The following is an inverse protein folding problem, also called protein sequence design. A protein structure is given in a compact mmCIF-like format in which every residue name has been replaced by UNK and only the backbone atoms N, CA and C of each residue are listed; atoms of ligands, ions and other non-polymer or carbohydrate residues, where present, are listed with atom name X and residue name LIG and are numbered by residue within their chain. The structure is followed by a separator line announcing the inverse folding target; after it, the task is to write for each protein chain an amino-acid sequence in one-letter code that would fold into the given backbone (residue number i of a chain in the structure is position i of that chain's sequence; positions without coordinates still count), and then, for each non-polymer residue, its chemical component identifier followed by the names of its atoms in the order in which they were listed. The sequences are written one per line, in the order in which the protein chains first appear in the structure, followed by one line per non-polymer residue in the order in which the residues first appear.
data_IF_143611319160
#
_entry.id   IF_143611319160
#
_cell.length_a   1.000
_cell.length_b   1.000
_cell.length_c   1.000
_cell.angle_alpha   90.00
_cell.angle_beta   90.00
_cell.angle_gamma   90.00
#
_symmetry.space_group_name_H-M   'P 1'
#
loop_
_entity.id
_entity.type
_entity.pdbx_description
1 polymer ?
#
# COMPACT_ATOMS: atom_id res chain seq x y z
N UNK A 1 -13.40 17.25 1.95
CA UNK A 1 -13.99 15.78 1.41
C UNK A 1 -14.88 14.79 2.49
N UNK A 2 -15.55 14.48 1.60
CA UNK A 2 -17.12 13.72 2.41
C UNK A 2 -16.19 11.72 2.65
N UNK A 3 -15.09 12.07 4.09
CA UNK A 3 -14.41 10.99 4.64
C UNK A 3 -15.62 9.78 5.10
N UNK A 4 -16.88 10.43 5.49
CA UNK A 4 -18.27 9.44 5.96
C UNK A 4 -18.51 8.33 4.34
N UNK A 5 -18.26 8.74 3.22
CA UNK A 5 -18.58 7.63 1.85
C UNK A 5 -17.89 7.25 2.38
N UNK A 6 -16.75 6.45 2.84
CA UNK A 6 -15.72 5.63 2.56
C UNK A 6 -16.04 4.65 3.12
N UNK A 7 -16.31 3.10 2.77
CA UNK A 7 -16.82 2.05 3.01
C UNK A 7 -16.10 1.70 4.55
N UNK A 8 -16.93 1.88 6.09
CA UNK A 8 -15.95 1.11 7.01
C UNK A 8 -14.87 0.17 6.80
N UNK A 9 -15.26 -1.26 6.11
CA UNK A 9 -14.95 -2.21 6.30
C UNK A 9 -13.39 -2.26 5.65
N UNK A 10 -13.38 -1.28 4.69
CA UNK A 10 -11.87 -0.57 3.90
C UNK A 10 -10.98 0.06 4.97
N UNK A 11 -11.91 0.84 5.84
CA UNK A 11 -10.48 0.84 6.46
C UNK A 11 -10.15 0.33 8.09
N UNK A 12 -10.76 -0.39 8.09
CA UNK A 12 -10.54 -1.19 9.46
C UNK A 12 -10.11 -2.16 8.61
N UNK A 13 -10.01 -2.81 7.16
CA UNK A 13 -9.02 -3.72 6.71
C UNK A 13 -7.57 -3.54 6.71
N UNK A 14 -7.22 -1.76 6.37
CA UNK A 14 -6.23 -1.09 6.29
C UNK A 14 -5.53 -1.24 7.35
N UNK A 15 -6.06 -0.82 8.31
CA UNK A 15 -5.73 -0.49 9.70
C UNK A 15 -5.31 -1.54 10.54
N UNK A 16 -6.17 -3.01 10.08
CA UNK A 16 -5.65 -4.47 10.72
C UNK A 16 -4.22 -4.35 10.24
N UNK A 17 -4.07 -4.30 8.70
CA UNK A 17 -2.39 -4.39 7.99
C UNK A 17 -1.33 -3.87 8.20
N UNK A 18 -2.17 -2.67 9.06
CA UNK A 18 -1.33 -1.54 9.42
C UNK A 18 -0.82 -1.95 10.92
N UNK A 19 -1.35 -2.52 11.46
CA UNK A 19 -0.99 -2.82 12.87
C UNK A 19 -0.41 -4.26 13.02
N UNK A 20 -0.67 -5.14 12.43
CA UNK A 20 0.28 -6.19 12.00
C UNK A 20 1.83 -5.96 11.50
N UNK A 21 1.51 -4.83 10.20
CA UNK A 21 3.04 -3.84 9.40
C UNK A 21 3.79 -3.33 11.38
N UNK A 22 2.81 -2.67 12.13
CA UNK A 22 3.38 -1.98 13.17
C UNK A 22 3.93 -2.71 14.25
N UNK A 23 3.72 -3.79 14.72
CA UNK A 23 4.33 -5.32 15.12
C UNK A 23 5.50 -5.32 15.03
N UNK A 24 4.90 -5.93 13.64
CA UNK A 24 6.55 -6.44 12.73
C UNK A 24 7.89 -5.61 12.92
N UNK A 25 7.35 -4.27 12.28
CA UNK A 25 8.46 -3.50 11.51
C UNK A 25 8.56 -2.53 12.36
N UNK A 26 7.26 -2.09 13.67
CA UNK A 26 7.96 -0.53 14.35
C UNK A 26 6.76 -0.07 13.57
N UNK A 27 5.84 1.19 14.32
CA UNK A 27 4.70 2.52 14.23
C UNK A 27 5.96 3.17 12.80
N UNK A 28 4.82 3.46 11.77
CA UNK A 28 5.39 4.39 10.77
C UNK A 28 6.71 4.03 10.08
N UNK A 29 7.19 2.63 10.43
CA UNK A 29 8.71 2.49 9.91
C UNK A 29 8.37 2.53 8.30
N UNK A 30 7.02 2.61 7.25
CA UNK A 30 7.40 2.69 5.86
C UNK A 30 7.32 4.02 5.52
N UNK A 31 7.20 5.03 6.24
CA UNK A 31 7.60 6.47 6.13
C UNK A 31 9.46 6.63 6.28
N UNK A 32 9.82 5.54 6.78
CA UNK A 32 11.88 5.83 6.25
C UNK A 32 11.82 5.32 5.01
N UNK A 33 11.04 4.39 4.50
CA UNK A 33 11.30 3.88 2.85
C UNK A 33 12.05 5.03 2.06
N UNK A 34 13.03 4.67 1.27
CA UNK A 34 13.66 5.83 0.24
C UNK A 34 12.75 5.46 -1.18
N UNK A 35 12.92 5.95 -2.42
CA UNK A 35 12.22 5.98 -3.47
C UNK A 35 11.73 4.40 -4.15
N UNK A 36 12.99 3.67 -4.24
CA UNK A 36 12.81 2.32 -4.16
C UNK A 36 11.42 1.11 -3.43
N UNK A 37 11.27 1.91 -2.10
CA UNK A 37 10.37 0.73 -1.16
C UNK A 37 8.95 1.43 -2.02
N UNK A 38 8.87 2.42 -2.35
CA UNK A 38 7.35 2.86 -2.78
C UNK A 38 6.94 2.64 -4.26
N UNK A 39 8.17 2.55 -5.35
CA UNK A 39 8.25 2.17 -6.77
C UNK A 39 8.13 0.79 -6.68
N UNK A 40 8.64 -0.07 -5.50
CA UNK A 40 8.15 -1.75 -5.15
C UNK A 40 6.64 -1.25 -4.72
N UNK A 41 6.04 -1.00 -3.89
CA UNK A 41 4.79 -1.01 -3.28
C UNK A 41 3.32 -1.11 -4.35
N UNK A 42 4.43 -0.01 -5.63
CA UNK A 42 3.50 -0.63 -7.07
C UNK A 42 3.53 -2.22 -7.24
N UNK A 43 4.71 -2.96 -7.52
CA UNK A 43 4.84 -4.15 -8.13
C UNK A 43 3.80 -5.23 -6.84
N UNK A 44 4.22 -4.59 -6.01
CA UNK A 44 3.51 -5.78 -4.57
C UNK A 44 2.15 -5.50 -4.79
N UNK A 45 1.28 -3.92 -5.27
CA UNK A 45 0.40 -4.06 -5.52
C UNK A 45 -0.46 -4.84 -6.28
N UNK A 46 0.47 -4.92 -7.83
CA UNK A 46 -0.48 -5.50 -8.40
C UNK A 46 -0.16 -7.31 -8.29
N UNK A 47 1.26 -7.62 -7.38
CA UNK A 47 0.63 -9.11 -7.10
C UNK A 47 -0.56 -9.45 -6.11
N UNK A 48 -0.45 -8.82 -5.12
CA UNK A 48 -2.38 -8.79 -4.54
C UNK A 48 -3.49 -8.42 -5.02
N UNK A 49 -3.54 -7.95 -6.00
CA UNK A 49 -4.69 -8.02 -6.95
C UNK A 49 -4.64 -9.58 -7.97
N UNK A 50 -3.83 -9.89 -8.20
CA UNK A 50 -3.47 -11.25 -8.79
C UNK A 50 -3.86 -12.67 -8.14
N UNK A 51 -3.12 -12.14 -7.14
CA UNK A 51 -3.22 -13.20 -5.91
C UNK A 51 -5.20 -13.48 -5.37
N UNK A 52 -5.38 -12.19 -5.66
CA UNK A 52 -7.00 -12.38 -5.02
C UNK A 52 -7.33 -13.03 -5.97
N UNK A 53 -7.51 -12.44 -7.17
CA UNK A 53 -8.29 -13.22 -8.57
C UNK A 53 -7.90 -14.75 -8.93
N UNK A 54 -6.57 -15.07 -8.11
CA UNK A 54 -6.65 -16.92 -7.95
C UNK A 54 -6.98 -17.67 -7.12
N UNK A 55 -7.98 -15.90 -6.69
CA UNK A 55 -8.36 -17.14 -5.50
C UNK A 55 -7.59 -17.93 -4.06
N UNK A 56 -6.21 -17.09 -3.76
CA UNK A 56 -5.45 -17.27 -2.54
C UNK A 56 -6.55 -16.38 -1.53
N UNK A 57 -6.03 -16.77 -0.38
CA UNK A 57 -7.01 -16.91 0.95
C UNK A 57 -5.59 -16.99 1.87
N UNK A 58 -4.47 -16.99 1.87
CA UNK A 58 -3.39 -16.86 3.31
C UNK A 58 -3.19 -15.61 3.61
N UNK A 59 -4.07 -14.60 3.02
CA UNK A 59 -3.64 -13.38 3.69
C UNK A 59 -5.48 -12.62 2.85
N UNK A 60 -5.39 -11.41 3.60
CA UNK A 60 -6.63 -10.71 3.28
C UNK A 60 -5.64 -9.31 1.88
N UNK A 61 -5.78 -10.25 0.73
CA UNK A 61 -4.97 -9.25 -0.47
C UNK A 61 -5.24 -8.41 -0.84
N UNK A 62 -6.82 -7.93 -0.72
CA UNK A 62 -7.47 -6.42 -0.83
C UNK A 62 -7.19 -5.51 0.12
N UNK A 63 -6.90 -5.65 1.31
CA UNK A 63 -6.69 -5.18 2.24
C UNK A 63 -4.95 -4.75 1.83
N UNK A 64 -4.51 -5.54 2.06
CA UNK A 64 -2.76 -5.59 1.30
C UNK A 64 -2.48 -4.30 0.15
N UNK A 65 -3.29 -4.62 -0.41
CA UNK A 65 -3.44 -4.10 -1.86
C UNK A 65 -3.65 -2.41 -1.51
N UNK A 66 -5.07 -2.24 -0.72
CA UNK A 66 -5.41 -1.00 -0.13
C UNK A 66 -4.24 -0.11 0.82
N UNK A 67 -3.39 -0.76 1.42
CA UNK A 67 -2.09 -0.65 2.03
C UNK A 67 -0.96 -0.17 0.95
N UNK A 68 -0.71 -0.56 0.31
CA UNK A 68 0.05 -0.46 -0.45
C UNK A 68 -0.26 1.08 -1.47
N UNK A 69 -1.35 0.78 -1.98
CA UNK A 69 -1.62 2.20 -2.37
C UNK A 69 -2.15 3.16 -1.60
N UNK A 70 -1.84 3.64 -0.29
CA UNK A 70 -2.31 4.52 0.96
C UNK A 70 -0.96 5.04 1.09
N UNK A 71 0.25 4.13 0.99
CA UNK A 71 1.41 4.41 0.55
C UNK A 71 2.31 5.42 -0.37
N UNK A 72 1.48 4.55 -1.28
CA UNK A 72 2.16 5.14 -2.49
C UNK A 72 0.92 6.72 -2.76
N UNK A 73 0.43 6.94 -2.25
CA UNK A 73 -0.35 8.42 -2.27
C UNK A 73 -0.24 9.08 -1.49
N UNK A 74 0.66 8.79 -0.40
CA UNK A 74 1.11 9.65 0.73
C UNK A 74 2.64 10.00 -0.28
N UNK A 75 3.41 9.10 -0.81
CA UNK A 75 4.81 9.42 -1.32
C UNK A 75 4.67 10.15 -2.27
N UNK A 76 3.43 10.10 -3.30
CA UNK A 76 3.25 11.07 -4.84
C UNK A 76 3.04 12.73 -3.49
N UNK A 77 2.12 12.62 -2.56
CA UNK A 77 1.76 14.13 -2.20
C UNK A 77 3.07 14.62 -1.33
N UNK A 78 3.88 13.51 -0.95
CA UNK A 78 4.94 14.03 -0.02
C UNK A 78 6.45 14.18 -1.26
N UNK A 79 6.40 14.30 -2.48
CA UNK A 79 6.90 14.54 -3.60
C UNK A 79 8.52 13.70 -3.44
N UNK A 80 8.10 12.27 -2.97
CA UNK A 80 9.05 11.23 -2.29
C UNK A 80 9.24 10.61 -4.10
N UNK A 81 7.91 10.36 -4.40
CA UNK A 81 7.61 9.71 -5.88
C UNK A 81 7.04 10.52 -6.87
N UNK A 82 7.11 10.64 -8.39
CA UNK A 82 6.44 10.87 -9.33
C UNK A 82 6.11 10.02 -10.14
N UNK A 83 5.47 10.38 -11.32
CA UNK A 83 5.36 9.46 -12.46
C UNK A 83 6.43 9.37 -13.33
N UNK A 84 7.50 10.42 -13.39
CA UNK A 84 8.76 10.19 -14.04
C UNK A 84 9.88 8.84 -13.05
N UNK A 85 9.41 8.85 -12.49
CA UNK A 85 10.20 7.99 -11.70
C UNK A 85 9.96 6.12 -11.94
N UNK A 86 8.68 6.26 -12.58
CA UNK A 86 8.64 5.39 -13.28
C UNK A 86 9.01 4.57 -14.73
N UNK A 87 9.69 5.63 -15.37
CA UNK A 87 10.73 5.65 -16.69
C UNK A 87 11.71 5.21 -16.66
N UNK A 88 12.30 5.03 -15.87
CA UNK A 88 13.95 5.09 -15.26
C UNK A 88 14.31 3.31 -15.36
N UNK A 89 13.19 2.49 -15.70
CA UNK A 89 13.52 1.65 -16.04
C UNK A 89 13.67 1.17 -16.79
N UNK A 90 14.65 1.52 -18.02
CA UNK A 90 14.57 0.90 -19.56
C UNK A 90 16.04 0.27 -19.36
#
# INVERSE_FOLDING_TARGET
PRFDLIPFEFLEAVAEVLTCGAATHGRYNWKRGRKDFFLDAWNHAFVHLQKFKEGDRSEDHLAHLACNLAFMVWAVKNGVVSQKDFGTWR
#
